data_IF_435217366813
#
_entry.id   IF_435217366813
#
_cell.length_a   1.000
_cell.length_b   1.000
_cell.length_c   1.000
_cell.angle_alpha   90.00
_cell.angle_beta   90.00
_cell.angle_gamma   90.00
#
_symmetry.space_group_name_H-M   'P 1'
#
loop_
_entity.id
_entity.type
_entity.pdbx_description
1 polymer ?
#
# COMPACT_ATOMS: atom_id res chain seq x y z
N UNK A 1 0.84 4.26 -16.81
CA UNK A 1 1.51 2.74 -17.42
C UNK A 1 1.12 1.58 -16.17
N UNK A 2 0.76 0.71 -15.79
CA UNK A 2 0.46 -0.79 -14.90
C UNK A 2 1.29 -1.17 -15.10
N UNK A 3 2.07 -1.57 -14.01
CA UNK A 3 3.35 -2.60 -13.72
C UNK A 3 2.37 -3.65 -13.03
N UNK A 4 2.46 -5.01 -13.14
CA UNK A 4 2.61 -6.00 -11.87
C UNK A 4 3.85 -6.26 -11.01
N UNK A 5 3.69 -6.54 -9.86
CA UNK A 5 4.72 -6.89 -9.28
C UNK A 5 4.15 -7.72 -8.37
N UNK A 6 4.70 -8.31 -8.08
CA UNK A 6 5.20 -9.50 -6.74
C UNK A 6 4.94 -9.22 -5.12
N UNK A 7 3.79 -9.76 -4.75
CA UNK A 7 3.92 -8.84 -3.27
C UNK A 7 4.77 -9.33 -2.27
N UNK A 8 6.38 -9.17 -2.28
CA UNK A 8 6.93 -9.49 -1.68
C UNK A 8 7.31 -9.56 -0.09
N UNK A 9 6.54 -8.48 -0.01
CA UNK A 9 6.43 -7.85 1.90
C UNK A 9 4.93 -9.04 2.57
N UNK A 10 4.95 -9.95 1.64
CA UNK A 10 3.76 -11.28 2.10
C UNK A 10 4.82 -12.28 3.01
N UNK A 11 5.50 -12.16 2.13
CA UNK A 11 6.92 -13.51 2.36
C UNK A 11 7.21 -13.34 4.13
N UNK A 12 7.03 -12.15 4.33
CA UNK A 12 7.40 -11.72 6.23
C UNK A 12 6.75 -12.90 6.85
N UNK A 13 5.31 -13.20 6.48
CA UNK A 13 4.62 -14.05 7.06
C UNK A 13 4.61 -15.67 6.92
N UNK A 14 4.57 -15.88 8.24
CA UNK A 14 6.05 -17.75 8.22
C UNK A 14 4.50 -18.43 7.33
N UNK A 15 3.47 -18.61 7.42
CA UNK A 15 2.57 -19.09 6.24
C UNK A 15 2.99 -18.92 5.04
N UNK A 16 3.26 -17.79 4.43
CA UNK A 16 3.46 -17.54 3.24
C UNK A 16 4.38 -18.03 2.73
N UNK A 17 5.65 -17.87 3.45
CA UNK A 17 6.83 -18.51 3.59
C UNK A 17 6.62 -19.60 3.38
N UNK A 18 6.26 -20.43 3.94
CA UNK A 18 6.51 -22.17 3.86
C UNK A 18 5.18 -22.14 2.21
N UNK A 19 4.50 -21.76 2.57
CA UNK A 19 3.38 -22.31 1.02
C UNK A 19 4.23 -21.83 -0.49
N UNK A 20 5.33 -21.15 -0.34
CA UNK A 20 5.83 -20.14 -1.40
C UNK A 20 7.21 -21.43 -1.27
N UNK A 21 7.89 -21.87 -0.42
CA UNK A 21 8.29 -23.17 -0.38
C UNK A 21 8.15 -24.64 -0.53
N UNK A 22 7.18 -25.16 -0.11
CA UNK A 22 6.25 -26.31 -0.82
C UNK A 22 5.65 -25.56 -2.40
N UNK A 23 5.52 -24.96 -2.83
CA UNK A 23 4.98 -24.33 -4.33
C UNK A 23 6.32 -24.45 -4.98
N UNK A 24 7.38 -24.35 -4.56
CA UNK A 24 8.60 -23.97 -5.86
C UNK A 24 9.08 -25.52 -5.54
N UNK A 25 9.67 -25.79 -3.97
CA UNK A 25 10.01 -27.86 -4.18
C UNK A 25 9.37 -28.67 -5.55
N UNK A 26 7.75 -28.37 -5.09
CA UNK A 26 7.53 -29.24 -5.63
C UNK A 26 7.41 -28.93 -7.35
N UNK A 27 7.18 -28.00 -7.75
CA UNK A 27 7.37 -27.56 -8.85
C UNK A 27 8.55 -27.51 -9.46
N UNK A 28 9.83 -27.32 -9.11
CA UNK A 28 11.13 -27.91 -9.30
C UNK A 28 11.68 -29.35 -9.46
N UNK A 29 11.18 -30.31 -8.68
CA UNK A 29 10.99 -31.50 -8.50
C UNK A 29 10.43 -32.37 -10.06
N UNK A 30 9.56 -31.24 -10.54
CA UNK A 30 8.76 -31.92 -11.62
C UNK A 30 9.58 -31.24 -12.89
N UNK A 31 10.38 -30.45 -12.59
CA UNK A 31 11.38 -29.83 -14.26
C UNK A 31 12.25 -30.98 -14.65
N UNK A 32 11.88 -31.11 -15.61
CA UNK A 32 13.11 -32.53 -16.94
C UNK A 32 13.84 -30.93 -17.50
N UNK A 33 15.40 -30.75 -16.94
CA UNK A 33 15.99 -30.10 -17.51
C UNK A 33 16.96 -30.92 -18.54
N UNK A 34 16.18 -30.83 -19.49
CA UNK A 34 16.43 -31.87 -21.04
C UNK A 34 16.85 -30.91 -21.76
N UNK A 35 17.78 -30.42 -21.98
CA UNK A 35 18.06 -29.45 -23.25
C UNK A 35 19.42 -28.62 -23.31
N UNK A 36 18.83 -27.35 -23.94
CA UNK A 36 19.75 -26.52 -23.77
C UNK A 36 19.83 -25.54 -22.50
N UNK A 37 21.16 -25.22 -22.26
CA UNK A 37 21.06 -23.93 -20.74
C UNK A 37 20.31 -22.92 -20.31
N UNK A 38 19.83 -22.18 -21.88
CA UNK A 38 19.01 -21.41 -21.68
C UNK A 38 17.13 -21.58 -21.84
N UNK A 39 17.20 -23.05 -22.25
CA UNK A 39 15.43 -23.62 -21.86
C UNK A 39 15.59 -23.90 -20.87
N UNK A 40 16.13 -24.62 -19.84
CA UNK A 40 16.61 -24.73 -18.48
C UNK A 40 16.43 -23.72 -17.65
N UNK A 41 17.03 -22.31 -17.98
CA UNK A 41 16.39 -21.10 -17.31
C UNK A 41 15.21 -20.12 -17.31
N UNK A 42 14.86 -20.61 -18.14
CA UNK A 42 13.55 -20.09 -18.97
C UNK A 42 12.51 -20.98 -17.84
N UNK A 43 12.72 -22.26 -18.07
CA UNK A 43 11.92 -23.08 -17.16
C UNK A 43 11.92 -22.99 -15.55
N UNK A 44 13.17 -22.97 -14.99
CA UNK A 44 13.12 -22.39 -13.69
C UNK A 44 12.30 -21.27 -13.93
N UNK A 45 12.73 -20.27 -14.71
CA UNK A 45 12.34 -18.76 -14.05
C UNK A 45 10.59 -18.66 -14.11
N UNK A 46 10.09 -19.37 -14.55
CA UNK A 46 8.57 -19.88 -14.58
C UNK A 46 7.90 -20.32 -13.71
N UNK A 47 8.86 -21.14 -13.39
CA UNK A 47 8.32 -21.86 -11.91
C UNK A 47 8.61 -21.01 -10.83
N UNK A 48 9.79 -20.38 -10.41
CA UNK A 48 9.82 -19.26 -9.65
C UNK A 48 8.65 -18.30 -10.10
N UNK A 49 8.26 -17.77 -10.44
CA UNK A 49 7.17 -16.94 -11.02
C UNK A 49 5.82 -17.47 -10.36
N UNK A 50 5.48 -18.07 -10.80
CA UNK A 50 4.24 -19.06 -10.97
C UNK A 50 3.87 -19.41 -9.39
N UNK A 51 4.68 -19.70 -8.84
CA UNK A 51 5.34 -20.29 -7.69
C UNK A 51 5.15 -19.20 -6.63
N UNK A 52 5.44 -17.97 -6.95
CA UNK A 52 5.18 -17.06 -6.22
C UNK A 52 4.33 -15.73 -6.60
N UNK A 53 3.58 -16.23 -7.69
CA UNK A 53 2.05 -15.55 -8.34
C UNK A 53 1.14 -16.20 -7.41
N UNK A 54 1.41 -17.27 -7.23
CA UNK A 54 0.25 -18.59 -6.25
C UNK A 54 0.23 -17.81 -4.66
N UNK A 55 1.59 -17.93 -4.22
CA UNK A 55 2.19 -17.82 -2.87
C UNK A 55 1.78 -16.76 -2.27
N UNK A 56 2.57 -15.58 -3.35
CA UNK A 56 1.98 -14.22 -2.38
C UNK A 56 1.52 -13.54 -3.31
N UNK A 57 1.05 -13.69 -4.64
CA UNK A 57 0.01 -12.76 -5.59
C UNK A 57 0.87 -11.29 -5.59
N UNK A 58 -0.32 -11.14 -6.59
CA UNK A 58 0.22 -9.77 -7.37
C UNK A 58 0.15 -8.76 -7.05
N UNK A 59 0.36 -7.30 -7.04
CA UNK A 59 -0.30 -6.19 -6.84
C UNK A 59 -0.04 -5.11 -8.41
N UNK A 60 -0.94 -4.74 -8.89
CA UNK A 60 -0.33 -3.59 -10.33
C UNK A 60 -0.42 -2.45 -9.37
N UNK A 61 0.59 -2.05 -9.98
CA UNK A 61 1.24 -0.51 -9.88
C UNK A 61 1.61 0.44 -11.05
N UNK A 62 1.07 1.99 -10.50
CA UNK A 62 0.85 2.68 -11.67
C UNK A 62 2.24 3.41 -11.69
N UNK A 63 3.03 3.64 -12.64
CA UNK A 63 4.17 3.45 -12.81
C UNK A 63 3.88 5.39 -12.84
N UNK A 64 3.28 5.89 -13.55
CA UNK A 64 3.03 7.20 -13.28
C UNK A 64 1.98 7.96 -12.74
N UNK A 65 1.91 7.19 -11.22
CA UNK A 65 1.68 7.94 -10.03
C UNK A 65 2.26 8.57 -9.67
N UNK A 66 2.02 9.81 -9.43
CA UNK A 66 2.48 11.17 -8.73
C UNK A 66 3.10 10.48 -7.26
N UNK A 67 4.27 10.44 -7.49
CA UNK A 67 5.13 9.85 -6.16
C UNK A 67 4.86 11.26 -4.84
N UNK A 68 4.69 12.39 -5.26
CA UNK A 68 4.67 13.52 -4.26
C UNK A 68 3.15 13.59 -3.77
N UNK A 69 2.42 12.80 -4.06
CA UNK A 69 1.22 12.26 -3.72
C UNK A 69 1.65 11.47 -1.66
N UNK A 70 1.33 12.81 -0.84
CA UNK A 70 1.21 12.39 0.63
C UNK A 70 0.25 11.16 0.58
N UNK A 71 1.26 9.75 1.22
CA UNK A 71 0.10 8.79 1.43
C UNK A 71 -1.22 9.00 2.13
N UNK A 72 -1.27 10.07 3.35
CA UNK A 72 -2.29 10.15 4.29
C UNK A 72 -3.17 10.91 3.57
N UNK A 73 -3.26 11.30 1.94
CA UNK A 73 -3.68 12.17 1.10
C UNK A 73 -4.91 10.90 0.32
N UNK A 74 -5.94 10.45 1.75
CA UNK A 74 -7.03 9.88 1.13
C UNK A 74 -8.41 10.36 0.51
N UNK A 75 -9.42 9.73 0.50
CA UNK A 75 -10.46 9.76 -0.20
C UNK A 75 -11.38 10.77 0.98
N UNK A 76 -11.18 10.64 2.61
CA UNK A 76 -11.93 10.93 3.45
C UNK A 76 -10.93 12.11 3.89
N UNK A 77 -9.70 12.74 3.25
CA UNK A 77 -8.98 13.71 3.62
C UNK A 77 -9.99 14.80 2.40
N UNK A 78 -9.92 14.64 1.26
CA UNK A 78 -11.35 15.30 0.08
C UNK A 78 -12.43 15.55 0.47
N UNK A 79 -12.80 14.24 1.31
CA UNK A 79 -14.46 14.69 1.77
C UNK A 79 -14.10 16.00 2.64
N UNK A 80 -13.65 15.66 4.13
CA UNK A 80 -12.93 16.95 5.41
C UNK A 80 -13.17 18.02 3.91
N UNK A 81 -12.01 18.47 2.85
CA UNK A 81 -11.95 19.90 2.21
C UNK A 81 -12.78 20.29 1.55
N UNK A 82 -14.05 19.37 0.74
CA UNK A 82 -15.06 19.40 0.28
C UNK A 82 -16.29 20.44 0.76
N UNK A 83 -16.80 19.22 2.47
CA UNK A 83 -16.91 19.80 3.00
C UNK A 83 -16.56 21.43 4.38
N UNK A 84 -15.21 21.72 4.00
CA UNK A 84 -14.76 23.03 4.46
C UNK A 84 -15.24 23.90 3.30
N UNK A 85 -15.45 23.71 2.05
CA UNK A 85 -15.05 24.39 0.88
C UNK A 85 -16.33 24.97 0.75
N UNK A 86 -17.58 23.91 0.88
CA UNK A 86 -19.21 24.52 1.11
C UNK A 86 -19.56 24.90 1.76
N UNK A 87 -19.35 24.49 3.18
CA UNK A 87 -19.43 25.53 4.72
C UNK A 87 -19.02 27.04 4.06
N UNK A 88 -17.96 27.37 3.55
CA UNK A 88 -17.16 28.96 2.96
C UNK A 88 -18.24 29.67 2.34
N UNK A 89 -18.30 28.55 0.77
CA UNK A 89 -19.31 28.90 0.06
C UNK A 89 -20.64 29.86 -0.19
N UNK A 90 -21.33 28.91 1.31
CA UNK A 90 -22.84 29.18 1.66
C UNK A 90 -22.67 30.44 2.56
N UNK A 91 -21.51 30.29 3.55
CA UNK A 91 -21.57 31.52 4.23
C UNK A 91 -21.38 32.88 2.74
N UNK A 92 -20.43 33.08 2.12
CA UNK A 92 -20.05 34.13 1.05
C UNK A 92 -21.58 34.17 0.58
N UNK A 93 -22.18 33.15 0.08
CA UNK A 93 -24.11 33.38 -0.53
C UNK A 93 -25.39 34.01 0.48
N UNK A 94 -24.57 33.48 1.50
CA UNK A 94 -25.68 33.97 2.83
C UNK A 94 -24.87 34.86 3.93
N UNK A 95 -23.81 35.53 4.36
CA UNK A 95 -23.75 36.08 5.32
C UNK A 95 -24.20 36.27 6.53
N UNK A 96 -24.48 34.84 7.50
CA UNK A 96 -25.67 35.32 8.63
C UNK A 96 -24.37 34.64 9.34
N UNK A 97 -24.77 34.89 10.71
CA UNK A 97 -24.17 34.80 12.06
C UNK A 97 -24.23 33.19 12.31
N UNK A 98 -25.21 32.28 11.79
CA UNK A 98 -25.27 30.78 11.90
C UNK A 98 -24.51 30.26 10.70
N UNK A 99 -24.29 30.77 9.93
CA UNK A 99 -23.00 30.28 8.58
C UNK A 99 -22.09 30.85 8.93
N UNK A 100 -21.85 31.71 9.86
CA UNK A 100 -19.89 31.80 10.45
C UNK A 100 -20.22 30.59 11.38
N UNK A 101 -20.67 30.35 12.42
CA UNK A 101 -20.71 29.60 13.57
C UNK A 101 -19.80 28.31 13.09
N UNK A 102 -21.06 27.67 11.70
CA UNK A 102 -21.27 26.61 10.83
C UNK A 102 -19.78 26.52 10.33
N UNK A 103 -19.27 27.27 9.72
CA UNK A 103 -17.57 27.46 9.15
C UNK A 103 -16.93 27.11 9.58
N UNK A 104 -16.56 27.79 11.38
CA UNK A 104 -15.55 27.47 12.76
C UNK A 104 -15.61 26.58 12.89
N UNK A 105 -17.26 25.39 13.17
CA UNK A 105 -17.40 24.07 13.60
C UNK A 105 -16.55 23.11 12.46
N UNK A 106 -17.14 23.74 11.58
CA UNK A 106 -17.04 22.46 10.20
C UNK A 106 -15.74 22.58 9.84
N UNK A 107 -14.67 23.63 9.81
CA UNK A 107 -12.88 23.63 9.96
C UNK A 107 -12.31 23.13 11.37
N UNK A 108 -12.92 23.29 12.37
CA UNK A 108 -12.49 22.74 13.52
C UNK A 108 -12.57 21.12 13.80
N UNK A 109 -14.33 20.52 13.09
CA UNK A 109 -13.98 19.37 12.82
C UNK A 109 -13.29 18.60 11.82
N UNK A 110 -13.17 18.98 11.07
CA UNK A 110 -12.28 18.78 9.75
C UNK A 110 -10.90 18.85 10.33
N UNK A 111 -9.89 19.85 10.64
CA UNK A 111 -9.00 20.01 11.35
C UNK A 111 -8.42 19.22 11.83
N UNK A 112 -9.26 18.96 13.12
CA UNK A 112 -9.25 17.58 14.33
C UNK A 112 -9.23 15.99 13.05
N UNK A 113 -9.98 16.19 12.95
CA UNK A 113 -9.73 14.47 11.95
C UNK A 113 -8.75 14.88 10.93
N UNK A 114 -8.18 15.81 10.34
CA UNK A 114 -7.00 15.55 9.59
C UNK A 114 -5.81 15.09 10.51
N UNK A 115 -5.49 15.76 11.70
CA UNK A 115 -4.51 15.69 13.03
C UNK A 115 -4.60 14.36 12.96
N UNK A 116 -5.90 13.68 13.29
CA UNK A 116 -5.86 12.15 13.59
C UNK A 116 -5.59 11.43 12.54
N UNK A 117 -5.90 11.42 11.32
CA UNK A 117 -5.46 10.79 10.27
C UNK A 117 -3.67 11.05 9.70
N UNK A 118 -3.25 11.88 10.16
CA UNK A 118 -1.72 12.28 10.11
C UNK A 118 -1.17 11.65 11.09
N UNK A 119 -1.37 11.91 12.15
CA UNK A 119 -0.82 11.08 13.29
C UNK A 119 -1.05 9.64 13.64
N UNK A 120 -1.99 9.35 12.90
CA UNK A 120 -2.40 7.25 12.58
C UNK A 120 -1.38 6.83 11.55
N UNK A 121 -1.34 7.70 10.62
CA UNK A 121 -0.07 7.74 9.61
C UNK A 121 1.28 7.45 9.85
N UNK A 122 1.52 8.40 11.02
CA UNK A 122 2.56 8.36 11.43
C UNK A 122 3.45 7.38 11.94
N UNK A 123 1.83 6.75 13.37
CA UNK A 123 2.17 5.98 14.27
C UNK A 123 2.16 4.65 12.80
N UNK A 124 2.03 4.15 12.15
CA UNK A 124 2.03 3.67 11.21
C UNK A 124 3.55 3.41 10.21
N UNK A 125 3.85 4.06 9.99
CA UNK A 125 5.01 4.36 9.34
C UNK A 125 6.31 4.36 10.11
N UNK A 126 5.97 4.92 11.48
CA UNK A 126 6.81 4.63 12.64
C UNK A 126 7.19 2.67 12.67
N UNK A 127 6.15 2.14 12.95
CA UNK A 127 5.99 0.90 13.04
C UNK A 127 6.56 0.59 12.26
N UNK A 128 5.80 0.42 10.38
CA UNK A 128 6.89 -0.46 9.41
C UNK A 128 8.38 -0.60 9.65
N UNK A 129 8.60 1.20 9.50
CA UNK A 129 10.29 1.19 10.19
C UNK A 129 10.87 0.59 10.90
N UNK A 130 9.87 0.14 11.99
CA UNK A 130 10.73 -0.19 13.32
C UNK A 130 10.73 -1.79 13.00
N UNK A 131 9.54 -2.04 12.40
CA UNK A 131 9.62 -3.78 12.08
C UNK A 131 10.60 -4.29 10.81
N UNK A 132 11.13 -2.54 10.30
CA UNK A 132 12.02 -3.25 8.93
C UNK A 132 13.56 -3.25 9.51
N UNK A 133 13.59 -2.29 10.61
CA UNK A 133 14.82 -2.14 11.17
C UNK A 133 15.03 -3.13 12.13
N UNK A 134 14.38 -3.50 12.86
CA UNK A 134 14.23 -4.71 14.14
C UNK A 134 14.02 -6.02 13.57
N UNK A 135 13.47 -6.10 12.27
CA UNK A 135 12.79 -7.34 11.57
C UNK A 135 14.11 -7.97 10.51
N UNK A 136 14.85 -7.42 9.71
CA UNK A 136 16.31 -7.34 8.85
C UNK A 136 17.52 -7.53 10.03
N UNK A 137 17.08 -7.36 11.34
CA UNK A 137 18.35 -7.28 12.50
C UNK A 137 18.59 -9.10 12.71
N UNK A 138 17.71 -9.99 11.86
CA UNK A 138 17.81 -11.14 12.85
C UNK A 138 19.35 -12.10 12.46
N UNK A 139 20.03 -12.13 13.02
CA UNK A 139 21.10 -13.16 13.80
C UNK A 139 22.38 -12.98 12.43
N UNK A 140 23.34 -12.59 12.64
CA UNK A 140 24.68 -13.18 12.32
C UNK A 140 24.48 -14.06 14.11
#
# INVERSE_FOLDING_TARGET
MYIRKFNTESLSTESTRQLYELRLSSRLNNICIAGEVEEGWQQMKTCITEAAAESAGERTININANKNIKSWFCKEVKELADVKRKSYLLYLSSPTETNRTRIVENRNKANAALRAIKREHWRQFTSEMEHDLYGAQRKV
#
